data_IF_939892665863
#
_entry.id   IF_939892665863
#
_cell.length_a   1.000
_cell.length_b   1.000
_cell.length_c   1.000
_cell.angle_alpha   90.00
_cell.angle_beta   90.00
_cell.angle_gamma   90.00
#
_symmetry.space_group_name_H-M   'P 1'
#
loop_
_entity.id
_entity.type
_entity.pdbx_description
1 polymer ?
#
# COMPACT_ATOMS: atom_id res chain seq x y z
N UNK A 1 3.85 40.79 2.21
CA UNK A 1 3.58 40.09 0.34
C UNK A 1 4.17 39.09 0.17
N UNK A 2 5.30 38.65 1.03
CA UNK A 2 6.07 37.47 0.65
C UNK A 2 4.75 36.24 0.66
N UNK A 3 4.69 36.47 2.10
CA UNK A 3 3.86 35.47 3.09
C UNK A 3 2.93 34.91 2.05
N UNK A 4 1.96 35.91 1.70
CA UNK A 4 0.59 35.37 0.51
C UNK A 4 1.27 34.62 -0.83
N UNK A 5 2.52 35.38 -1.45
CA UNK A 5 2.68 34.53 -2.90
C UNK A 5 3.14 33.17 -2.41
N UNK A 6 3.91 32.91 -1.19
CA UNK A 6 4.44 32.15 -0.52
C UNK A 6 3.49 31.25 -0.23
N UNK A 7 2.38 31.06 0.15
CA UNK A 7 1.07 30.79 0.55
C UNK A 7 0.29 29.88 -0.71
N UNK A 8 0.33 31.21 -1.79
CA UNK A 8 -0.38 30.75 -3.22
C UNK A 8 0.41 29.90 -3.83
N UNK A 9 1.49 29.59 -3.70
CA UNK A 9 2.87 28.87 -4.36
C UNK A 9 2.54 27.36 -3.75
N UNK A 10 2.76 27.61 -2.48
CA UNK A 10 2.32 25.55 -1.67
C UNK A 10 1.27 25.30 -2.10
N UNK A 11 -0.13 26.26 -2.17
CA UNK A 11 -1.55 25.49 -2.44
C UNK A 11 -1.47 25.25 -4.12
N UNK A 12 -0.57 25.52 -4.43
CA UNK A 12 -0.39 25.17 -6.57
C UNK A 12 0.35 24.18 -6.22
N UNK A 13 1.34 24.08 -5.51
CA UNK A 13 2.36 22.56 -5.49
C UNK A 13 1.70 21.66 -5.13
N UNK A 14 0.98 21.29 -3.71
CA UNK A 14 -0.54 20.58 -3.57
C UNK A 14 -1.27 19.93 -4.47
N UNK A 15 -1.66 21.19 -5.13
CA UNK A 15 -2.58 20.94 -5.96
C UNK A 15 -2.11 20.00 -7.54
N UNK A 16 -1.21 20.58 -7.32
CA UNK A 16 -0.53 20.05 -9.11
C UNK A 16 -0.09 18.74 -8.40
N UNK A 17 0.53 18.54 -6.90
CA UNK A 17 0.90 17.05 -7.31
C UNK A 17 -0.44 16.18 -6.43
N UNK A 18 -1.04 16.42 -6.17
CA UNK A 18 -1.99 15.86 -6.25
C UNK A 18 -2.90 15.46 -7.16
N UNK A 19 -3.50 16.17 -7.93
CA UNK A 19 -3.41 15.80 -9.65
C UNK A 19 -2.62 14.96 -10.28
N UNK A 20 -1.51 15.02 -10.22
CA UNK A 20 -0.24 13.92 -10.61
C UNK A 20 -0.55 12.43 -10.22
N UNK A 21 -0.65 12.40 -8.71
CA UNK A 21 -0.99 11.46 -8.25
C UNK A 21 -2.36 10.70 -8.65
N UNK A 22 -3.07 11.56 -8.80
CA UNK A 22 -4.60 11.14 -9.44
C UNK A 22 -4.22 10.54 -10.53
N UNK A 23 -3.32 11.13 -11.49
CA UNK A 23 -3.23 10.69 -13.03
C UNK A 23 -2.41 9.01 -12.73
N UNK A 24 -1.59 9.32 -11.85
CA UNK A 24 -0.89 8.23 -11.55
C UNK A 24 -1.43 7.04 -11.12
N UNK A 25 -2.45 7.36 -10.45
CA UNK A 25 -3.35 6.25 -9.70
C UNK A 25 -4.30 5.18 -11.26
N UNK A 26 -5.07 6.18 -12.33
CA UNK A 26 -5.96 6.24 -13.24
C UNK A 26 -4.85 5.11 -14.15
N UNK A 27 -3.62 5.37 -14.75
CA UNK A 27 -2.39 5.20 -15.60
C UNK A 27 -2.36 3.37 -14.91
N UNK A 28 -2.31 3.47 -13.63
CA UNK A 28 -1.82 1.88 -12.79
C UNK A 28 -3.48 1.46 -13.26
N UNK A 29 -4.31 1.77 -12.63
CA UNK A 29 -5.99 1.28 -12.90
C UNK A 29 -5.62 0.79 -13.94
N UNK A 30 -5.96 1.20 -14.94
CA UNK A 30 -5.94 0.53 -16.65
C UNK A 30 -5.10 -0.57 -16.15
N UNK A 31 -3.59 -0.50 -15.86
CA UNK A 31 -2.91 -1.12 -16.22
C UNK A 31 -3.04 -2.41 -15.69
N UNK A 32 -4.03 -2.35 -14.35
CA UNK A 32 -4.17 -3.28 -13.69
C UNK A 32 -5.58 -4.20 -14.23
N UNK A 33 -6.59 -3.65 -14.41
CA UNK A 33 -8.10 -3.90 -14.93
C UNK A 33 -7.51 -4.62 -16.35
N UNK A 34 -6.10 -3.98 -17.19
CA UNK A 34 -5.84 -4.80 -18.18
C UNK A 34 -5.31 -6.59 -18.03
N UNK A 35 -4.71 -6.24 -16.74
CA UNK A 35 -3.91 -7.25 -16.18
C UNK A 35 -4.89 -8.83 -15.68
N UNK A 36 -6.41 -8.19 -15.01
CA UNK A 36 -7.26 -8.89 -14.02
C UNK A 36 -8.15 -9.65 -15.76
N UNK A 37 -8.37 -8.50 -16.83
CA UNK A 37 -8.75 -9.31 -17.93
C UNK A 37 -8.21 -10.27 -18.66
N UNK A 38 -6.82 -10.00 -18.72
CA UNK A 38 -5.97 -11.20 -19.35
C UNK A 38 -6.24 -12.27 -18.78
N UNK A 39 -5.92 -12.59 -17.04
CA UNK A 39 -5.89 -13.21 -16.13
C UNK A 39 -7.43 -13.89 -16.24
N UNK A 40 -8.64 -13.04 -16.52
CA UNK A 40 -10.03 -13.70 -16.33
C UNK A 40 -10.14 -13.55 -15.09
N UNK A 41 -10.39 -12.87 -14.16
CA UNK A 41 -10.33 -12.62 -12.79
C UNK A 41 -11.00 -11.18 -13.12
N UNK A 42 -12.13 -11.31 -11.68
CA UNK A 42 -13.14 -9.85 -11.41
C UNK A 42 -12.84 -9.51 -10.09
N UNK A 43 -12.64 -7.81 -10.02
CA UNK A 43 -12.15 -7.24 -9.22
C UNK A 43 -12.25 -5.99 -9.23
N UNK A 44 -12.60 -5.46 -8.25
CA UNK A 44 -13.17 -4.33 -7.69
C UNK A 44 -11.52 -3.15 -7.92
N UNK A 45 -11.08 -1.90 -8.82
CA UNK A 45 -10.08 -0.79 -8.41
C UNK A 45 -10.21 -0.28 -7.89
N UNK A 46 -9.96 0.35 -6.48
CA UNK A 46 -9.96 1.52 -5.64
C UNK A 46 -9.15 2.51 -5.80
N UNK A 47 -8.80 4.13 -5.85
CA UNK A 47 -7.85 4.41 -6.23
C UNK A 47 -7.48 5.42 -5.23
N UNK A 48 -7.09 6.09 -4.14
CA UNK A 48 -7.12 6.93 -3.43
C UNK A 48 -4.98 7.66 -3.61
N UNK A 49 -5.36 8.59 -2.74
CA UNK A 49 -3.73 9.19 -2.52
C UNK A 49 -3.42 9.34 -1.15
N UNK A 50 -2.66 8.88 -0.53
CA UNK A 50 -2.53 9.19 0.98
C UNK A 50 -0.63 9.28 0.97
N UNK A 51 -0.70 10.13 2.15
CA UNK A 51 1.13 10.07 2.30
C UNK A 51 1.68 10.42 0.92
N UNK A 52 1.11 11.64 0.31
CA UNK A 52 2.02 11.67 -0.82
C UNK A 52 2.13 10.77 -2.00
N UNK A 53 2.02 9.92 -1.93
CA UNK A 53 1.74 8.46 -3.41
C UNK A 53 0.20 8.11 -3.54
N UNK A 54 0.12 7.62 -4.41
CA UNK A 54 -0.92 7.12 -5.48
C UNK A 54 -1.03 5.78 -4.68
N UNK A 55 -1.91 5.09 -4.03
CA UNK A 55 -2.90 3.97 -3.08
C UNK A 55 -4.04 3.54 -4.02
N UNK A 56 -3.76 2.11 -4.27
CA UNK A 56 -4.35 0.81 -5.26
C UNK A 56 -5.04 -0.14 -4.11
N UNK A 57 -6.35 -0.12 -4.29
CA UNK A 57 -6.77 -1.61 -3.41
C UNK A 57 -7.65 -2.71 -4.72
N UNK A 58 -7.33 -3.53 -4.81
CA UNK A 58 -8.33 -4.73 -5.60
C UNK A 58 -8.76 -5.72 -4.74
N UNK A 59 -9.94 -5.67 -4.91
CA UNK A 59 -10.79 -6.48 -3.78
C UNK A 59 -11.81 -7.33 -4.67
N UNK A 60 -12.96 -7.95 -4.12
CA UNK A 60 -14.05 -8.66 -4.46
C UNK A 60 -13.65 -9.89 -5.87
N UNK A 61 -14.54 -10.15 -6.40
CA UNK A 61 -14.67 -11.42 -6.95
C UNK A 61 -14.98 -12.69 -6.08
N UNK A 62 -15.31 -13.72 -6.92
CA UNK A 62 -14.83 -14.87 -5.66
C UNK A 62 -14.02 -15.48 -4.66
N UNK A 63 -14.58 -15.86 -3.90
CA UNK A 63 -13.38 -15.93 -2.48
C UNK A 63 -12.04 -16.56 -3.29
N UNK A 64 -11.14 -16.31 -2.93
CA UNK A 64 -9.40 -16.90 -3.34
C UNK A 64 -9.56 -16.73 -4.59
N UNK A 65 -10.31 -16.21 -4.88
CA UNK A 65 -9.63 -15.66 -6.79
C UNK A 65 -8.57 -15.21 -7.34
N UNK A 66 -8.48 -13.95 -5.94
CA UNK A 66 -7.42 -12.90 -6.01
C UNK A 66 -6.07 -13.08 -5.20
N UNK A 67 -6.32 -14.63 -4.57
CA UNK A 67 -5.46 -15.46 -3.58
C UNK A 67 -3.77 -15.68 -4.95
N UNK A 68 -4.53 -15.76 -5.91
CA UNK A 68 -3.09 -16.01 -7.15
C UNK A 68 -2.20 -14.97 -7.72
N UNK A 69 -2.79 -13.62 -7.18
CA UNK A 69 -2.37 -12.24 -7.58
C UNK A 69 -1.17 -12.01 -6.31
N UNK A 70 -1.56 -12.29 -4.99
CA UNK A 70 -0.81 -12.03 -3.87
C UNK A 70 0.59 -13.21 -3.48
N UNK A 71 0.01 -14.52 -4.10
CA UNK A 71 1.64 -15.47 -3.99
C UNK A 71 1.62 -15.92 -2.58
N UNK A 72 2.59 -16.77 -2.62
CA UNK A 72 2.85 -16.92 -0.65
C UNK A 72 3.73 -16.01 -0.55
N UNK A 73 3.33 -15.45 0.77
CA UNK A 73 3.56 -14.15 1.53
C UNK A 73 3.85 -12.82 0.81
N UNK A 74 2.84 -12.47 0.02
CA UNK A 74 2.97 -11.78 -0.70
C UNK A 74 3.77 -11.40 -2.06
N UNK A 75 4.81 -12.40 -2.52
CA UNK A 75 5.43 -12.42 -3.44
C UNK A 75 5.29 -11.78 -5.18
N UNK A 76 4.10 -12.70 -5.28
CA UNK A 76 3.34 -11.78 -6.62
C UNK A 76 2.96 -10.56 -6.86
N UNK A 77 2.07 -10.41 -5.29
CA UNK A 77 1.84 -8.74 -5.42
C UNK A 77 2.81 -8.18 -5.18
N UNK A 78 3.64 -8.07 -4.70
CA UNK A 78 4.85 -7.21 -4.76
C UNK A 78 5.49 -6.84 -6.12
N UNK A 79 5.73 -8.15 -6.89
CA UNK A 79 5.98 -8.20 -8.73
C UNK A 79 5.32 -7.34 -9.08
N UNK A 80 3.59 -7.63 -9.26
CA UNK A 80 2.46 -6.89 -9.58
C UNK A 80 2.94 -5.23 -9.58
N UNK A 81 3.15 -4.63 -8.03
CA UNK A 81 3.44 -3.15 -7.70
C UNK A 81 4.31 -2.93 -8.61
N UNK A 82 6.02 -3.80 -8.17
CA UNK A 82 6.53 -3.25 -9.58
C UNK A 82 6.23 -3.31 -11.03
N UNK A 83 5.66 -4.09 -11.37
CA UNK A 83 5.04 -4.12 -12.91
C UNK A 83 4.60 -2.51 -12.67
N UNK A 84 3.59 -2.39 -12.02
CA UNK A 84 2.78 -1.42 -12.26
C UNK A 84 3.44 -0.21 -12.49
N UNK A 85 4.45 -0.01 -11.06
CA UNK A 85 5.02 1.15 -11.40
C UNK A 85 5.86 1.52 -12.34
N UNK A 86 6.22 0.37 -12.86
CA UNK A 86 7.38 0.67 -14.18
C UNK A 86 6.29 0.99 -15.50
N UNK A 87 4.94 0.38 -15.10
CA UNK A 87 4.00 1.02 -16.32
C UNK A 87 3.58 2.13 -16.25
N UNK A 88 3.49 3.27 -14.76
CA UNK A 88 3.00 4.64 -14.53
C UNK A 88 4.34 5.29 -14.96
N UNK A 89 5.76 4.88 -14.94
CA UNK A 89 6.88 5.57 -15.35
C UNK A 89 6.55 5.32 -16.73
N UNK A 90 6.64 4.49 -17.40
CA UNK A 90 6.40 4.56 -18.87
C UNK A 90 5.61 5.46 -19.52
N UNK A 91 4.23 5.73 -18.81
CA UNK A 91 3.53 6.41 -18.99
C UNK A 91 3.18 8.07 -19.11
N UNK A 92 4.05 8.06 -17.96
CA UNK A 92 4.57 9.47 -17.21
C UNK A 92 5.67 10.15 -17.82
N UNK A 93 6.16 9.43 -17.86
CA UNK A 93 7.71 9.71 -17.75
C UNK A 93 8.25 9.95 -16.48
N UNK A 94 7.59 9.67 -15.09
CA UNK A 94 7.78 9.74 -13.87
C UNK A 94 8.10 8.58 -13.19
N UNK A 95 8.81 8.55 -12.00
CA UNK A 95 9.06 7.26 -10.89
C UNK A 95 7.78 7.48 -10.42
N UNK A 96 7.03 6.56 -10.12
CA UNK A 96 6.04 6.08 -8.94
C UNK A 96 6.48 5.34 -7.79
N UNK A 97 5.88 6.08 -7.00
CA UNK A 97 5.92 5.25 -5.39
C UNK A 97 4.68 4.91 -4.81
N UNK A 98 4.04 4.85 -6.06
CA UNK A 98 2.24 4.03 -5.65
C UNK A 98 2.46 2.57 -4.78
N UNK A 99 1.58 2.26 -4.38
CA UNK A 99 1.35 1.46 -3.17
C UNK A 99 0.05 0.14 -3.40
N UNK A 100 0.24 -0.55 -4.17
CA UNK A 100 -0.59 -1.40 -4.31
C UNK A 100 -1.09 -2.80 -3.15
N UNK A 101 -2.38 -3.04 -2.90
CA UNK A 101 -2.97 -4.23 -2.09
C UNK A 101 -3.58 -5.02 -2.79
N UNK A 102 -3.97 -6.04 -2.30
CA UNK A 102 -4.70 -7.27 -3.49
C UNK A 102 -4.88 -8.03 -2.52
N UNK A 103 -6.57 -8.11 -2.21
CA UNK A 103 -7.69 -8.74 -1.17
C UNK A 103 -6.96 -9.19 0.55
N UNK A 104 -6.71 -7.41 0.63
CA UNK A 104 -6.51 -6.43 1.76
C UNK A 104 -5.28 -7.59 2.59
N UNK A 105 -4.36 -8.12 1.88
CA UNK A 105 -3.30 -8.52 1.80
C UNK A 105 -2.49 -7.67 3.27
N UNK A 106 -1.99 -6.70 2.97
CA UNK A 106 -1.31 -5.12 3.58
C UNK A 106 -1.98 -5.03 4.26
N UNK A 107 -3.19 -4.99 4.34
CA UNK A 107 -4.04 -4.53 5.83
C UNK A 107 -3.86 -5.63 6.52
N UNK A 108 -4.36 -6.92 6.33
CA UNK A 108 -4.28 -8.35 7.38
C UNK A 108 -3.32 -8.07 7.78
N UNK A 109 -1.86 -8.25 7.22
CA UNK A 109 -0.75 -8.64 7.57
C UNK A 109 -0.35 -7.62 8.88
N UNK A 110 -0.71 -6.25 8.37
CA UNK A 110 -0.35 -5.32 9.24
C UNK A 110 -1.60 -5.28 10.40
N UNK A 111 -2.57 -5.77 10.49
CA UNK A 111 -3.65 -6.17 11.63
C UNK A 111 -3.12 -7.31 12.63
N UNK A 112 -2.47 -8.44 11.62
CA UNK A 112 -1.55 -9.44 12.24
C UNK A 112 -0.61 -9.42 13.10
N UNK A 113 0.01 -8.10 12.77
CA UNK A 113 1.31 -7.59 13.11
C UNK A 113 1.12 -6.58 14.40
N UNK A 114 0.10 -5.99 14.63
CA UNK A 114 -0.32 -4.98 15.56
C UNK A 114 -1.08 -6.26 16.26
N UNK A 115 -2.10 -7.04 16.32
CA UNK A 115 -2.02 -7.81 17.53
C UNK A 115 -0.97 -8.69 18.18
N UNK A 116 -0.14 -9.39 17.13
CA UNK A 116 1.13 -9.83 17.55
C UNK A 116 1.69 -9.22 18.60
N UNK A 117 2.10 -7.78 18.41
CA UNK A 117 2.65 -6.62 18.78
C UNK A 117 2.34 -6.92 20.41
N UNK A 118 0.79 -6.75 20.47
CA UNK A 118 0.36 -6.21 21.85
C UNK A 118 0.06 -7.39 22.30
N UNK A 119 0.04 -8.73 21.95
CA UNK A 119 0.31 -9.73 23.00
C UNK A 119 1.52 -10.19 23.16
N UNK A 120 2.71 -9.36 22.50
CA UNK A 120 3.89 -9.73 23.06
C UNK A 120 4.03 -8.82 24.09
N UNK A 121 3.72 -7.34 23.95
CA UNK A 121 3.75 -6.38 24.61
C UNK A 121 3.23 -7.14 26.55
N UNK A 122 1.99 -7.48 25.77
CA UNK A 122 1.28 -8.45 27.15
C UNK A 122 2.07 -8.99 28.16
N UNK A 123 2.66 -10.18 27.04
CA UNK A 123 3.57 -10.91 27.95
C UNK A 123 4.87 -10.83 28.20
N UNK A 124 5.65 -9.52 27.82
CA UNK A 124 6.34 -8.82 28.28
C UNK A 124 5.79 -8.25 29.49
N UNK A 125 4.96 -7.60 30.01
CA UNK A 125 4.35 -6.92 30.95
C UNK A 125 4.02 -7.74 31.98
N UNK A 126 3.18 -9.60 32.01
CA UNK A 126 3.21 -10.41 32.16
C UNK A 126 4.81 -10.83 33.28
N UNK A 127 5.64 -11.14 32.10
CA UNK A 127 7.00 -11.85 32.75
C UNK A 127 8.11 -10.86 33.43
N UNK A 128 7.33 -9.21 33.01
CA UNK A 128 8.78 -8.19 33.48
C UNK A 128 8.51 -8.09 34.86
N UNK A 129 7.88 -8.85 35.59
CA UNK A 129 8.14 -8.80 37.19
C UNK A 129 8.85 -10.29 37.34
N UNK A 130 8.51 -11.04 36.51
CA UNK A 130 9.25 -12.44 36.76
C UNK A 130 10.48 -12.30 36.52
N UNK A 131 11.25 -11.35 35.19
CA UNK A 131 12.44 -10.86 34.69
C UNK A 131 13.14 -10.21 35.84
N UNK A 132 12.80 -9.42 36.35
CA UNK A 132 13.30 -8.75 37.42
C UNK A 132 14.01 -9.66 39.04
N UNK A 133 13.23 -11.14 38.93
CA UNK A 133 13.74 -11.72 39.82
C UNK A 133 14.76 -12.93 39.42
N UNK A 134 15.10 -12.87 38.50
CA UNK A 134 16.09 -13.52 37.57
C UNK A 134 16.91 -12.99 37.15
N UNK A 135 18.09 -12.58 37.34
CA UNK A 135 19.04 -11.95 36.57
C UNK A 135 19.05 -12.90 35.08
N UNK A 136 19.09 -11.95 33.63
CA UNK A 136 19.09 -12.13 32.79
C UNK A 136 20.95 -12.62 32.00
N UNK A 137 21.30 -13.81 32.55
CA UNK A 137 22.22 -14.40 31.87
C UNK A 137 22.54 -13.53 30.53
N UNK A 138 23.40 -12.69 30.10
CA UNK A 138 23.64 -12.45 28.83
C UNK A 138 23.79 -14.08 27.79
#
# INVERSE_FOLDING_TARGET
>A
MSEVVEEKTEKLDKKSLVARLEEEGDVAADYLEALLDIADLDGDIDIDVENDRASLAIAGGAPGDLSHLVGDRGEVLDAIQELTRLAVQTSTGERSRLMLDIDNFRGDKKEELAKLAHEIAEQVKASGESVKLRPMNA
#
